data_IF_324715396430
#
_entry.id   IF_324715396430
#
_cell.length_a   1.000
_cell.length_b   1.000
_cell.length_c   1.000
_cell.angle_alpha   90.00
_cell.angle_beta   90.00
_cell.angle_gamma   90.00
#
_symmetry.space_group_name_H-M   'P 1'
#
loop_
_entity.id
_entity.type
_entity.pdbx_description
1 polymer ?
#
# COMPACT_ATOMS: atom_id res chain seq x y z
N UNK A 1 -7.41 5.38 54.45
CA UNK A 1 -6.08 5.84 53.82
C UNK A 1 -5.47 5.45 52.90
N UNK A 2 -5.73 3.81 52.59
CA UNK A 2 -5.43 3.50 51.26
C UNK A 2 -6.16 3.98 49.79
N UNK A 3 -7.36 4.58 50.13
CA UNK A 3 -7.92 5.15 48.75
C UNK A 3 -7.92 6.72 48.54
N UNK A 4 -6.86 6.77 49.21
CA UNK A 4 -6.65 8.78 48.95
C UNK A 4 -4.74 8.72 48.50
N UNK A 5 -4.23 7.52 48.85
CA UNK A 5 -3.02 7.15 48.11
C UNK A 5 -3.10 7.04 46.57
N UNK A 6 -4.10 6.28 46.39
CA UNK A 6 -4.21 5.76 45.10
C UNK A 6 -4.87 6.97 44.07
N UNK A 7 -5.36 7.79 44.62
CA UNK A 7 -6.37 8.86 43.73
C UNK A 7 -4.88 10.01 43.86
N UNK A 8 -3.81 10.29 44.81
CA UNK A 8 -2.80 10.60 44.79
C UNK A 8 -1.81 10.28 43.35
N UNK A 9 -1.87 9.20 43.32
CA UNK A 9 -0.27 8.43 42.86
C UNK A 9 -1.08 8.54 41.30
N UNK A 10 -2.66 8.49 41.20
CA UNK A 10 -2.93 8.82 39.98
C UNK A 10 -3.12 10.31 39.42
N UNK A 11 -2.87 11.32 40.57
CA UNK A 11 -3.07 12.46 40.38
C UNK A 11 -1.56 12.50 39.54
N UNK A 12 -0.37 12.10 40.18
CA UNK A 12 0.66 12.35 39.94
C UNK A 12 0.95 11.51 38.46
N UNK A 13 0.44 10.47 38.03
CA UNK A 13 0.47 9.96 36.99
C UNK A 13 -0.42 10.76 35.88
N UNK A 14 -1.44 11.63 35.94
CA UNK A 14 -2.08 12.12 34.86
C UNK A 14 -1.37 14.14 34.54
N UNK A 15 -1.14 14.48 35.91
CA UNK A 15 0.31 15.32 35.95
C UNK A 15 1.30 15.17 34.81
N UNK A 16 2.31 14.18 34.87
CA UNK A 16 2.94 13.81 34.26
C UNK A 16 2.93 13.69 32.76
N UNK A 17 1.55 13.24 32.05
CA UNK A 17 1.21 12.88 31.27
C UNK A 17 0.57 14.18 30.63
N UNK A 18 -0.11 15.55 31.14
CA UNK A 18 -0.24 16.78 30.34
C UNK A 18 -2.29 16.04 29.63
N UNK A 19 -2.64 15.09 30.31
CA UNK A 19 -3.81 14.84 29.77
C UNK A 19 -4.75 14.73 30.65
N UNK A 20 -5.49 15.38 30.69
CA UNK A 20 -7.40 15.07 31.67
C UNK A 20 -8.29 14.20 30.64
N UNK A 21 -8.64 13.66 31.13
CA UNK A 21 -10.00 13.14 30.70
C UNK A 21 -11.20 13.61 30.53
N UNK A 22 -12.25 14.15 29.85
CA UNK A 22 -13.27 14.74 29.36
C UNK A 22 -14.67 13.96 29.95
N UNK A 23 -14.13 12.35 30.22
CA UNK A 23 -15.01 11.69 30.69
C UNK A 23 -14.42 10.86 32.31
N UNK A 24 -15.51 10.35 32.79
CA UNK A 24 -14.99 9.41 33.89
C UNK A 24 -14.22 8.55 33.66
N UNK A 25 -13.15 8.21 34.07
CA UNK A 25 -12.08 6.83 33.88
C UNK A 25 -12.76 5.75 34.48
N UNK A 26 -12.65 4.30 34.13
CA UNK A 26 -13.18 2.82 35.27
C UNK A 26 -11.81 2.09 34.54
N UNK A 27 -11.56 1.39 35.40
CA UNK A 27 -11.06 0.31 35.15
C UNK A 27 -11.20 -0.64 34.09
N UNK A 28 -10.67 -1.18 33.37
CA UNK A 28 -10.78 -2.11 32.54
C UNK A 28 -11.08 -3.51 32.78
N UNK A 29 -11.13 -3.69 34.16
CA UNK A 29 -11.55 -4.89 35.05
C UNK A 29 -12.74 -4.84 34.87
N UNK A 30 -13.75 -3.33 34.51
CA UNK A 30 -15.38 -3.40 35.34
C UNK A 30 -16.08 -3.34 33.49
N UNK A 31 -15.02 -3.69 32.62
CA UNK A 31 -15.67 -3.38 31.67
C UNK A 31 -15.55 -4.78 30.44
N UNK A 32 -14.42 -5.57 31.04
CA UNK A 32 -14.24 -7.00 29.98
C UNK A 32 -14.09 -8.23 31.51
N UNK A 33 -14.05 -9.10 30.98
CA UNK A 33 -13.48 -10.30 32.33
C UNK A 33 -13.00 -11.05 31.31
N UNK A 34 -11.65 -11.89 32.12
CA UNK A 34 -10.81 -12.72 31.25
C UNK A 34 -11.57 -13.96 30.96
N UNK A 35 -11.56 -14.60 29.71
CA UNK A 35 -11.56 -15.75 29.48
C UNK A 35 -10.72 -16.64 29.45
N UNK A 36 -11.10 -17.35 30.03
CA UNK A 36 -10.07 -19.12 30.54
C UNK A 36 -10.92 -20.07 29.76
N UNK A 37 -11.20 -20.68 28.50
CA UNK A 37 -11.72 -22.05 28.21
C UNK A 37 -10.45 -22.53 27.19
N UNK A 38 -10.14 -23.85 27.70
CA UNK A 38 -9.14 -24.62 27.31
C UNK A 38 -10.02 -24.74 26.00
N UNK A 39 -9.40 -25.96 24.93
CA UNK A 39 -9.93 -26.27 23.98
C UNK A 39 -8.99 -27.97 24.17
N UNK A 40 -10.42 -28.72 24.69
CA UNK A 40 -9.89 -30.23 24.13
C UNK A 40 -9.74 -30.52 22.67
N UNK A 41 -8.30 -31.09 22.52
CA UNK A 41 -7.76 -31.34 21.25
C UNK A 41 -8.49 -33.24 20.60
N UNK A 42 -8.53 -33.43 21.84
CA UNK A 42 -9.57 -34.83 21.58
C UNK A 42 -10.70 -35.07 21.30
N UNK A 43 -11.20 -33.78 21.29
CA UNK A 43 -12.94 -33.47 20.99
C UNK A 43 -12.77 -32.99 19.58
N UNK A 44 -11.84 -31.64 19.37
CA UNK A 44 -12.14 -30.99 18.20
C UNK A 44 -10.25 -30.92 17.64
N UNK A 45 -10.11 -30.94 16.91
CA UNK A 45 -8.91 -31.25 15.77
C UNK A 45 -8.56 -29.83 15.76
N UNK A 46 -7.15 -29.47 15.63
CA UNK A 46 -6.34 -28.30 15.35
C UNK A 46 -6.12 -27.75 13.80
N UNK A 47 -7.02 -29.14 13.04
CA UNK A 47 -7.17 -28.46 11.31
C UNK A 47 -8.27 -27.75 11.63
N UNK A 48 -9.42 -27.92 12.13
CA UNK A 48 -10.66 -27.20 12.51
C UNK A 48 -10.71 -26.07 13.47
N UNK A 49 -9.16 -25.66 13.26
CA UNK A 49 -9.36 -24.13 14.47
C UNK A 49 -8.47 -23.47 13.32
N UNK A 50 -8.92 -22.07 14.05
CA UNK A 50 -8.46 -21.24 13.14
C UNK A 50 -7.30 -20.67 14.84
N UNK A 51 -6.05 -20.95 13.99
CA UNK A 51 -5.15 -20.99 14.99
C UNK A 51 -4.03 -19.81 14.86
N UNK A 52 -4.27 -18.41 16.31
CA UNK A 52 -3.46 -17.49 15.64
C UNK A 52 -2.28 -17.74 15.34
N UNK A 53 -1.64 -16.92 14.64
CA UNK A 53 0.04 -16.40 14.24
C UNK A 53 0.58 -14.92 15.11
N UNK A 54 -0.42 -14.19 14.52
CA UNK A 54 0.06 -12.97 15.17
C UNK A 54 -1.15 -11.95 15.09
N UNK A 55 -0.96 -10.90 15.76
CA UNK A 55 -2.00 -9.69 16.20
C UNK A 55 -0.42 -8.74 15.15
N UNK A 56 -0.75 -7.70 14.32
CA UNK A 56 0.05 -6.72 13.91
C UNK A 56 -0.13 -5.61 15.08
N UNK A 57 0.36 -4.46 14.99
CA UNK A 57 0.83 -3.37 15.85
C UNK A 57 -0.84 -2.26 15.45
N UNK A 58 -0.75 -2.74 13.78
CA UNK A 58 -2.57 -2.15 13.37
C UNK A 58 -3.51 -2.96 13.86
N UNK A 59 -3.64 -4.12 14.69
CA UNK A 59 -4.50 -5.10 15.35
C UNK A 59 -4.99 -5.87 14.42
N UNK A 60 -4.45 -6.45 13.11
CA UNK A 60 -5.09 -6.95 12.24
C UNK A 60 -4.79 -8.41 12.89
N UNK A 61 -5.34 -9.06 12.77
CA UNK A 61 -5.40 -10.66 13.16
C UNK A 61 -4.77 -11.62 11.96
N UNK A 62 -3.94 -12.50 12.61
CA UNK A 62 -3.29 -13.23 11.44
C UNK A 62 -3.68 -14.81 11.86
N UNK A 63 -4.30 -15.54 11.08
CA UNK A 63 -4.16 -17.19 11.61
C UNK A 63 -3.02 -17.74 11.15
N UNK A 64 -2.96 -19.15 11.70
CA UNK A 64 -1.83 -19.91 11.13
C UNK A 64 -2.06 -20.82 9.46
N UNK A 65 -1.26 -21.03 8.79
CA UNK A 65 -2.13 -22.08 7.40
C UNK A 65 -1.70 -23.46 8.22
N UNK A 66 -2.57 -24.33 7.54
CA UNK A 66 -2.39 -25.94 7.88
C UNK A 66 -0.84 -26.78 7.91
N UNK A 67 -0.17 -26.23 7.56
CA UNK A 67 1.44 -26.89 8.05
C UNK A 67 1.96 -26.03 9.08
N UNK A 68 1.52 -24.82 8.91
CA UNK A 68 1.99 -24.37 10.74
C UNK A 68 1.54 -25.33 12.01
N UNK A 69 0.07 -25.39 11.65
CA UNK A 69 -0.68 -26.01 12.73
C UNK A 69 0.02 -26.91 12.87
N UNK A 70 0.23 -28.07 12.16
CA UNK A 70 0.69 -29.51 12.30
C UNK A 70 1.76 -29.38 13.42
N UNK A 71 2.57 -28.42 13.29
CA UNK A 71 3.80 -28.55 13.97
C UNK A 71 3.57 -27.71 15.79
N UNK A 72 1.89 -27.41 16.36
CA UNK A 72 1.78 -26.69 17.22
C UNK A 72 1.74 -28.01 18.23
N UNK A 73 2.22 -27.27 19.61
CA UNK A 73 2.00 -28.55 20.53
C UNK A 73 2.01 -28.23 21.97
N UNK A 74 1.35 -26.78 22.27
CA UNK A 74 1.11 -25.86 23.36
C UNK A 74 -0.38 -26.22 23.54
N UNK A 75 -1.13 -25.94 24.79
CA UNK A 75 -2.18 -25.37 24.98
C UNK A 75 -2.83 -24.19 24.41
N UNK A 76 -4.12 -24.63 23.87
CA UNK A 76 -5.01 -24.08 22.92
C UNK A 76 -6.02 -23.35 24.05
N UNK A 77 -6.78 -21.96 23.72
CA UNK A 77 -7.75 -21.38 25.12
C UNK A 77 -8.59 -20.48 23.84
N UNK A 78 -9.85 -20.88 23.70
CA UNK A 78 -11.33 -20.37 22.59
C UNK A 78 -10.81 -18.91 23.16
N UNK A 79 -11.11 -18.56 21.55
CA UNK A 79 -11.85 -16.45 21.76
C UNK A 79 -13.09 -16.94 20.62
N UNK A 80 -14.21 -16.16 21.39
CA UNK A 80 -14.58 -15.67 20.68
C UNK A 80 -15.28 -14.34 19.76
N UNK A 81 -16.24 -14.72 18.84
CA UNK A 81 -15.98 -13.17 17.93
C UNK A 81 -16.69 -11.95 18.97
N UNK A 82 -16.15 -10.80 18.98
CA UNK A 82 -16.26 -9.62 19.88
C UNK A 82 -15.25 -9.69 20.83
N UNK A 83 -14.64 -10.67 21.80
CA UNK A 83 -13.39 -11.19 22.42
C UNK A 83 -12.64 -9.86 22.17
N UNK A 84 -12.04 -9.46 23.17
CA UNK A 84 -10.84 -8.89 23.22
C UNK A 84 -9.75 -9.54 23.10
N UNK A 85 -8.60 -9.42 22.81
CA UNK A 85 -7.50 -9.90 22.64
C UNK A 85 -6.25 -9.42 22.52
N UNK A 86 -5.50 -9.62 23.64
CA UNK A 86 -3.97 -9.01 23.35
C UNK A 86 -2.64 -9.96 23.44
N UNK A 87 -1.72 -9.33 23.10
CA UNK A 87 -0.46 -10.07 23.00
C UNK A 87 0.56 -9.85 24.50
N UNK A 88 0.78 -10.58 25.09
CA UNK A 88 1.26 -10.08 27.21
C UNK A 88 2.79 -9.12 26.37
N UNK A 89 3.56 -9.82 25.24
CA UNK A 89 5.23 -9.60 24.87
C UNK A 89 4.55 -8.09 24.29
N UNK A 90 3.59 -7.91 23.25
CA UNK A 90 3.81 -6.81 22.19
C UNK A 90 2.65 -5.82 22.11
N UNK A 91 1.56 -6.06 23.01
CA UNK A 91 0.33 -5.09 23.37
C UNK A 91 0.82 -3.77 23.79
N UNK A 92 2.18 -3.28 24.43
CA UNK A 92 2.65 -1.78 24.46
C UNK A 92 3.03 -1.60 22.75
N UNK A 93 2.87 -2.11 21.67
CA UNK A 93 3.29 -2.07 20.51
C UNK A 93 2.34 -1.85 19.60
N UNK A 94 0.76 -1.83 20.14
CA UNK A 94 -0.41 -2.36 19.42
C UNK A 94 -1.25 -3.36 19.26
N UNK A 95 -0.31 -4.72 19.48
CA UNK A 95 -0.78 -5.61 18.76
C UNK A 95 -1.78 -6.52 20.15
N UNK A 96 -3.10 -5.94 20.06
CA UNK A 96 -4.34 -6.27 20.49
C UNK A 96 -5.20 -5.86 19.35
N UNK A 97 -6.47 -6.62 19.63
CA UNK A 97 -7.84 -6.54 18.34
C UNK A 97 -8.76 -7.29 19.20
N UNK A 98 -9.86 -6.90 18.80
CA UNK A 98 -11.02 -7.79 18.86
C UNK A 98 -11.38 -8.51 18.20
N UNK A 99 -11.60 -9.45 18.32
CA UNK A 99 -11.96 -10.78 17.24
C UNK A 99 -13.51 -10.67 16.50
N UNK A 100 -13.06 -10.57 15.03
CA UNK A 100 -13.98 -10.80 13.83
C UNK A 100 -15.14 -11.26 14.11
N UNK A 101 -16.04 -10.89 13.34
CA UNK A 101 -17.28 -11.98 13.57
C UNK A 101 -17.22 -13.26 12.34
N UNK A 102 -16.63 -12.72 11.50
CA UNK A 102 -16.10 -13.44 10.13
C UNK A 102 -15.23 -14.69 10.60
N UNK A 103 -14.78 -14.88 12.19
CA UNK A 103 -13.70 -15.67 12.24
C UNK A 103 -14.27 -16.84 13.47
N UNK A 104 -15.01 -17.86 12.99
CA UNK A 104 -14.93 -19.01 14.15
C UNK A 104 -14.19 -20.08 14.51
N UNK A 105 -15.15 -20.32 15.66
CA UNK A 105 -13.47 -20.91 16.34
C UNK A 105 -12.34 -20.97 16.47
N UNK A 106 -11.75 -19.25 16.86
CA UNK A 106 -10.58 -18.82 17.30
C UNK A 106 -9.76 -19.35 18.10
N UNK A 107 -8.49 -20.03 18.17
CA UNK A 107 -7.86 -20.36 19.24
C UNK A 107 -6.40 -19.85 19.63
N UNK A 108 -6.18 -19.42 20.54
CA UNK A 108 -4.68 -18.61 21.06
C UNK A 108 -3.97 -19.50 22.00
N UNK A 109 -2.68 -19.28 22.01
CA UNK A 109 -2.04 -19.53 23.24
C UNK A 109 -2.04 -18.78 24.36
N UNK A 110 -1.27 -19.32 25.53
CA UNK A 110 -1.70 -18.67 26.45
C UNK A 110 -0.52 -17.75 26.54
N UNK A 111 -0.17 -17.13 25.65
CA UNK A 111 0.48 -15.59 25.06
C UNK A 111 -0.61 -14.64 24.62
N UNK A 112 -1.59 -15.10 24.52
CA UNK A 112 -2.78 -14.19 24.15
C UNK A 112 -3.99 -14.47 25.23
N UNK A 113 -3.73 -13.61 26.33
CA UNK A 113 -5.04 -13.16 27.07
C UNK A 113 -6.04 -13.06 26.16
N UNK A 114 -7.49 -13.63 26.12
CA UNK A 114 -8.64 -13.31 25.61
C UNK A 114 -9.35 -12.73 27.21
N UNK A 115 -10.57 -11.85 26.72
CA UNK A 115 -11.32 -10.66 27.35
C UNK A 115 -12.78 -10.77 26.96
N UNK A 116 -13.81 -11.40 27.55
CA UNK A 116 -15.25 -11.39 27.16
C UNK A 116 -15.65 -9.62 27.58
N UNK A 117 -16.37 -8.81 26.67
CA UNK A 117 -16.81 -7.63 27.09
C UNK A 117 -17.91 -7.40 27.40
N UNK A 118 -18.30 -6.73 28.19
CA UNK A 118 -19.35 -6.17 29.40
C UNK A 118 -20.06 -5.32 28.63
N UNK A 119 -21.49 -5.99 27.29
CA UNK A 119 -22.10 -5.14 26.35
C UNK A 119 -23.15 -4.24 27.38
N UNK A 120 -23.24 -4.48 28.25
CA UNK A 120 -24.17 -3.83 28.95
C UNK A 120 -23.32 -2.15 29.52
N UNK A 121 -22.26 -1.81 29.35
CA UNK A 121 -21.22 -0.67 29.70
C UNK A 121 -20.08 -0.25 28.64
N UNK A 122 -20.26 -1.13 27.35
CA UNK A 122 -18.99 -0.80 26.65
C UNK A 122 -19.53 -1.74 24.81
N UNK A 123 -19.46 -0.57 24.41
CA UNK A 123 -19.56 -0.93 23.26
C UNK A 123 -18.01 -1.06 22.35
N UNK A 124 -18.02 -2.91 21.51
CA UNK A 124 -16.97 -3.13 21.44
C UNK A 124 -16.36 -2.35 20.19
N UNK A 125 -16.57 -1.83 19.68
CA UNK A 125 -16.39 -0.63 18.81
C UNK A 125 -15.78 0.46 19.33
N UNK A 126 -16.14 0.83 20.24
CA UNK A 126 -15.55 2.23 21.21
C UNK A 126 -14.29 1.42 21.95
N UNK A 127 -14.34 0.25 22.44
CA UNK A 127 -13.12 -0.09 23.50
C UNK A 127 -12.34 -0.63 22.12
N UNK A 128 -12.58 -1.13 20.87
CA UNK A 128 -11.72 -1.38 20.14
C UNK A 128 -10.88 0.31 19.72
N UNK A 129 -11.35 1.63 19.33
CA UNK A 129 -11.01 2.64 19.14
C UNK A 129 -10.13 3.31 20.40
N UNK A 130 -10.45 3.04 21.60
CA UNK A 130 -10.01 3.74 22.89
C UNK A 130 -8.56 3.26 23.32
N UNK A 131 -8.31 1.43 22.83
CA UNK A 131 -7.70 0.81 23.29
C UNK A 131 -6.17 1.28 22.32
N UNK A 132 -6.66 1.87 21.33
CA UNK A 132 -5.47 2.38 20.45
C UNK A 132 -5.39 4.08 20.09
N UNK A 133 -5.73 4.70 21.23
CA UNK A 133 -5.54 5.95 21.55
C UNK A 133 -3.58 6.19 21.99
N UNK A 134 -3.12 7.41 21.35
CA UNK A 134 -2.30 7.87 22.05
C UNK A 134 -1.89 7.63 23.74
N UNK A 135 -2.99 8.25 24.25
CA UNK A 135 -2.81 8.29 25.92
C UNK A 135 -2.63 6.65 26.39
N UNK A 136 -4.12 5.92 25.88
CA UNK A 136 -3.85 4.47 26.46
C UNK A 136 -2.60 3.62 25.94
N UNK A 137 -1.89 3.67 24.63
CA UNK A 137 -0.88 3.18 24.42
C UNK A 137 0.75 3.82 25.30
N UNK A 138 0.50 5.26 25.70
CA UNK A 138 1.35 5.74 26.13
C UNK A 138 1.10 4.45 27.69
N UNK A 139 0.14 4.64 28.21
CA UNK A 139 0.06 3.80 29.62
C UNK A 139 0.60 3.21 29.52
N UNK A 140 0.23 2.06 28.37
CA UNK A 140 0.57 0.23 28.62
C UNK A 140 2.23 0.64 28.75
N UNK A 141 3.02 1.57 27.84
CA UNK A 141 4.36 1.62 27.12
C UNK A 141 5.06 1.89 28.49
N UNK A 142 4.42 1.90 29.95
CA UNK A 142 4.62 2.80 30.99
C UNK A 142 4.56 1.33 31.74
N UNK A 143 3.73 0.60 31.51
CA UNK A 143 3.80 -0.71 32.28
C UNK A 143 5.09 -1.99 32.30
N UNK A 144 5.65 -1.35 31.14
CA UNK A 144 7.12 -2.06 31.00
C UNK A 144 8.13 -2.04 31.54
N UNK A 145 8.11 -3.11 32.91
CA UNK A 145 9.08 -3.39 33.71
C UNK A 145 10.51 -3.58 33.29
N UNK A 146 11.64 -2.96 33.26
CA UNK A 146 12.73 -3.40 32.38
C UNK A 146 13.44 -3.17 31.07
N UNK A 147 14.55 -3.27 30.67
CA UNK A 147 15.57 -2.60 29.17
C UNK A 147 15.56 -3.86 28.25
N UNK A 148 14.59 -4.37 28.63
CA UNK A 148 14.75 -5.91 27.46
C UNK A 148 13.75 -6.00 26.93
N UNK A 149 13.80 -6.05 24.93
CA UNK A 149 13.17 -6.09 24.15
C UNK A 149 11.44 -7.67 24.50
N UNK A 150 11.80 -8.22 25.70
CA UNK A 150 11.00 -9.36 26.21
C UNK A 150 10.05 -8.71 27.69
N UNK A 151 9.99 -7.67 27.71
CA UNK A 151 9.28 -7.24 28.60
C UNK A 151 7.58 -7.67 28.49
N UNK A 152 7.06 -8.45 29.44
CA UNK A 152 6.00 -8.85 29.33
C UNK A 152 4.67 -8.15 30.29
N UNK A 153 3.69 -7.69 29.99
CA UNK A 153 2.46 -7.36 30.84
C UNK A 153 1.71 -8.52 31.12
N UNK A 154 1.45 -8.49 32.71
CA UNK A 154 0.96 -9.11 33.56
C UNK A 154 -0.92 -8.99 33.04
N UNK A 155 -1.34 -9.58 32.97
CA UNK A 155 -2.57 -10.04 32.21
C UNK A 155 -3.34 -8.79 33.66
N UNK A 156 -3.15 -9.28 34.99
CA UNK A 156 -3.66 -7.73 35.77
C UNK A 156 -3.48 -6.64 36.26
N UNK A 157 -2.13 -6.36 35.53
CA UNK A 157 -1.78 -5.27 35.20
C UNK A 157 -2.32 -3.93 33.87
N UNK A 158 -2.64 -4.81 32.94
CA UNK A 158 -3.26 -4.64 31.41
C UNK A 158 -5.29 -4.23 32.46
N UNK A 159 -5.99 -4.92 32.62
CA UNK A 159 -6.82 -5.04 33.92
C UNK A 159 -7.00 -3.84 34.46
N UNK A 160 -5.65 -3.33 34.98
CA UNK A 160 -5.89 -2.37 36.21
C UNK A 160 -5.93 -0.48 35.31
N UNK A 161 -5.82 -0.72 34.27
CA UNK A 161 -5.75 0.36 33.18
C UNK A 161 -6.84 1.30 33.15
N UNK A 162 -6.92 2.15 33.07
CA UNK A 162 -7.96 3.46 33.17
C UNK A 162 -8.54 3.34 32.01
N UNK A 163 -9.71 3.67 31.43
CA UNK A 163 -10.32 4.06 30.13
C UNK A 163 -11.20 5.14 30.40
N UNK A 164 -11.56 6.34 29.57
CA UNK A 164 -12.59 6.80 29.62
C UNK A 164 -13.97 6.13 29.69
N UNK A 165 -14.97 6.41 30.26
CA UNK A 165 -15.99 5.48 29.83
C UNK A 165 -17.16 6.57 29.73
N UNK A 166 -17.63 6.73 28.33
CA UNK A 166 -18.89 7.53 28.29
C UNK A 166 -20.15 6.68 28.28
N UNK A 167 -21.12 7.26 28.61
CA UNK A 167 -22.78 6.32 28.33
C UNK A 167 -22.41 5.74 26.92
N UNK A 168 -23.27 4.75 27.00
CA UNK A 168 -23.53 4.08 25.64
C UNK A 168 -23.86 5.08 24.71
N UNK A 169 -24.98 6.02 24.75
CA UNK A 169 -25.35 6.66 23.74
C UNK A 169 -24.02 7.46 23.49
N UNK A 170 -23.15 8.17 24.45
CA UNK A 170 -21.95 9.11 23.83
C UNK A 170 -21.06 7.99 23.03
N UNK A 171 -20.97 6.90 23.12
CA UNK A 171 -20.33 6.17 22.94
C UNK A 171 -20.38 5.62 21.48
N UNK A 172 -22.24 5.46 21.26
CA UNK A 172 -22.54 5.41 20.23
C UNK A 172 -22.46 6.76 18.85
N UNK A 173 -22.59 7.40 19.29
CA UNK A 173 -22.66 9.33 18.71
C UNK A 173 -20.68 9.23 18.29
N UNK A 174 -19.89 8.52 18.86
CA UNK A 174 -18.06 8.80 19.06
C UNK A 174 -18.31 8.05 18.02
N UNK A 175 -18.61 6.52 18.03
CA UNK A 175 -18.23 5.71 16.75
C UNK A 175 -18.94 5.99 15.71
N UNK A 176 -20.46 6.38 15.14
CA UNK A 176 -20.99 7.19 13.95
C UNK A 176 -20.17 8.23 13.45
N UNK A 177 -19.59 8.94 14.09
CA UNK A 177 -18.83 10.44 13.33
C UNK A 177 -17.22 9.84 13.06
N UNK A 178 -17.14 8.72 14.16
CA UNK A 178 -15.42 8.39 13.33
C UNK A 178 -15.92 7.32 11.80
N UNK A 179 -17.05 6.36 12.29
CA UNK A 179 -17.24 5.37 11.23
C UNK A 179 -17.41 6.30 9.87
N UNK A 180 -18.32 7.33 9.90
CA UNK A 180 -18.99 8.17 9.08
C UNK A 180 -17.37 9.26 7.93
N UNK A 181 -17.01 9.58 8.94
CA UNK A 181 -15.71 9.63 8.07
C UNK A 181 -14.86 8.86 7.51
N UNK A 182 -14.43 7.57 8.01
CA UNK A 182 -14.22 6.55 7.27
C UNK A 182 -14.74 5.96 6.08
N UNK A 183 -15.97 6.03 6.13
CA UNK A 183 -16.95 6.04 4.93
C UNK A 183 -16.76 6.68 3.78
N UNK A 184 -16.97 8.00 4.28
CA UNK A 184 -16.08 9.46 3.17
C UNK A 184 -15.19 9.06 2.63
N UNK A 185 -14.25 8.78 3.91
CA UNK A 185 -12.62 8.92 2.88
C UNK A 185 -12.75 7.41 1.89
N UNK A 186 -13.22 6.63 2.21
CA UNK A 186 -13.40 5.47 1.39
C UNK A 186 -14.03 5.65 0.07
N UNK A 187 -15.23 6.48 0.08
CA UNK A 187 -15.76 6.83 -0.92
C UNK A 187 -15.16 7.50 -1.96
N UNK A 188 -14.26 8.90 -1.45
CA UNK A 188 -13.30 9.92 -1.89
C UNK A 188 -12.33 8.97 -2.66
N UNK A 189 -11.93 8.07 -1.58
CA UNK A 189 -11.05 6.99 -3.16
C UNK A 189 -11.38 5.82 -3.93
N UNK A 190 -12.51 5.82 -4.04
CA UNK A 190 -13.24 5.42 -5.11
C UNK A 190 -13.91 6.13 -6.05
N UNK A 191 -14.08 7.52 -5.64
CA UNK A 191 -14.23 8.55 -6.87
C UNK A 191 -12.92 8.94 -7.57
N UNK A 192 -11.63 9.00 -7.31
CA UNK A 192 -10.59 9.04 -7.30
C UNK A 192 -9.76 7.95 -8.38
N UNK A 193 -10.51 6.49 -8.40
CA UNK A 193 -9.98 5.40 -9.05
C UNK A 193 -10.88 6.01 -9.97
N UNK A 194 -11.97 5.96 -10.00
CA UNK A 194 -13.29 6.16 -10.95
C UNK A 194 -12.60 7.30 -11.99
N UNK A 195 -12.08 8.75 -11.48
CA UNK A 195 -11.87 9.64 -12.33
C UNK A 195 -10.61 9.09 -13.37
N UNK A 196 -9.29 8.54 -12.26
CA UNK A 196 -8.71 8.12 -13.24
C UNK A 196 -8.47 7.18 -14.37
N UNK A 197 -9.99 5.93 -13.77
CA UNK A 197 -10.30 4.86 -15.16
C UNK A 197 -10.98 6.10 -16.17
N UNK A 198 -11.57 7.06 -15.96
CA UNK A 198 -12.54 7.83 -16.70
C UNK A 198 -11.84 8.53 -17.68
N UNK A 199 -10.67 9.30 -17.04
CA UNK A 199 -9.38 9.61 -17.95
C UNK A 199 -8.90 9.02 -18.85
N UNK A 200 -8.34 8.23 -18.84
CA UNK A 200 -7.72 6.83 -19.39
C UNK A 200 -8.84 6.15 -20.73
N UNK A 201 -9.88 5.93 -19.97
CA UNK A 201 -10.98 5.59 -21.25
C UNK A 201 -11.08 6.70 -21.97
N UNK A 202 -11.44 8.05 -21.56
CA UNK A 202 -11.09 8.71 -23.02
C UNK A 202 -9.83 9.19 -23.70
N UNK A 203 -8.71 8.79 -22.76
CA UNK A 203 -7.33 8.75 -23.70
C UNK A 203 -7.52 7.55 -24.78
N UNK A 204 -7.86 6.26 -24.57
CA UNK A 204 -8.13 5.47 -25.59
C UNK A 204 -9.50 5.81 -26.31
N UNK A 205 -9.95 5.55 -26.04
CA UNK A 205 -11.43 5.90 -27.27
C UNK A 205 -11.05 7.05 -27.92
N UNK A 206 -10.53 8.21 -27.83
CA UNK A 206 -9.64 9.43 -28.61
C UNK A 206 -9.06 9.02 -29.95
N UNK A 207 -8.26 7.54 -29.42
CA UNK A 207 -7.46 6.87 -29.88
C UNK A 207 -7.76 5.78 -30.98
N UNK A 208 -9.57 5.90 -30.97
CA UNK A 208 -10.02 4.44 -31.70
C UNK A 208 -9.53 3.34 -31.03
N UNK A 209 -9.34 3.15 -29.58
CA UNK A 209 -8.70 1.81 -29.31
C UNK A 209 -10.63 1.60 -28.66
N UNK A 210 -10.98 0.61 -29.03
CA UNK A 210 -11.78 -0.22 -28.43
C UNK A 210 -11.63 -1.22 -27.32
N UNK A 211 -12.37 -1.32 -26.69
CA UNK A 211 -12.26 -1.83 -24.65
C UNK A 211 -12.20 -3.37 -25.65
N UNK A 212 -11.16 -4.29 -24.97
CA UNK A 212 -11.32 -5.57 -25.71
C UNK A 212 -12.76 -6.23 -25.28
N UNK A 213 -13.19 -7.32 -25.98
CA UNK A 213 -14.60 -7.59 -26.11
C UNK A 213 -14.49 -8.79 -24.93
N UNK A 214 -15.43 -9.42 -23.93
CA UNK A 214 -15.17 -10.03 -23.14
C UNK A 214 -15.03 -11.72 -23.41
N UNK A 215 -13.93 -12.13 -22.75
CA UNK A 215 -13.62 -13.27 -23.11
C UNK A 215 -14.47 -14.11 -23.18
N UNK A 216 -15.32 -15.15 -24.06
CA UNK A 216 -16.14 -15.94 -23.44
C UNK A 216 -15.49 -17.01 -22.52
N UNK A 217 -16.42 -17.42 -21.83
CA UNK A 217 -16.25 -18.34 -21.10
C UNK A 217 -16.20 -19.94 -21.40
N UNK A 218 -15.34 -20.16 -21.68
CA UNK A 218 -14.90 -21.13 -22.22
C UNK A 218 -13.91 -21.82 -21.74
N UNK A 219 -14.25 -22.88 -20.72
CA UNK A 219 -13.05 -23.65 -19.73
C UNK A 219 -12.05 -24.65 -20.81
N UNK A 220 -12.76 -25.43 -21.87
CA UNK A 220 -11.92 -26.13 -22.86
C UNK A 220 -12.11 -25.73 -24.24
N UNK A 221 -11.18 -25.30 -24.68
CA UNK A 221 -11.73 -25.30 -26.16
C UNK A 221 -10.55 -25.54 -27.30
N UNK A 222 -10.54 -26.25 -29.12
CA UNK A 222 -9.48 -26.22 -29.50
C UNK A 222 -9.46 -25.30 -30.61
N UNK A 223 -7.41 -24.74 -30.31
CA UNK A 223 -7.16 -23.96 -31.28
C UNK A 223 -6.46 -24.85 -32.06
N UNK A 224 -6.11 -24.41 -33.69
CA UNK A 224 -5.15 -24.81 -34.48
C UNK A 224 -3.25 -24.24 -34.13
N UNK A 225 -2.98 -25.26 -34.17
CA UNK A 225 -1.45 -24.65 -33.65
C UNK A 225 -0.77 -23.03 -34.78
N UNK A 226 -1.26 -23.28 -35.64
CA UNK A 226 -0.75 -21.58 -36.53
C UNK A 226 -1.95 -20.92 -36.15
N UNK A 227 -2.36 -21.14 -35.08
CA UNK A 227 -3.40 -19.67 -34.57
C UNK A 227 -2.55 -19.38 -33.41
N UNK A 228 -1.97 -20.24 -32.99
CA UNK A 228 -1.38 -19.88 -31.13
C UNK A 228 -0.36 -19.31 -31.57
N UNK A 229 -0.06 -17.52 -31.54
CA UNK A 229 0.82 -17.19 -31.18
C UNK A 229 1.28 -17.04 -29.37
N UNK A 230 0.49 -17.49 -28.38
CA UNK A 230 1.36 -17.83 -27.18
C UNK A 230 0.17 -18.64 -26.72
N UNK A 231 1.47 -19.58 -25.95
CA UNK A 231 0.81 -20.70 -25.61
C UNK A 231 0.48 -20.20 -23.76
N UNK A 232 -0.71 -19.42 -23.91
CA UNK A 232 -1.77 -19.15 -22.59
C UNK A 232 -3.14 -19.67 -22.55
N UNK A 233 -4.00 -20.01 -22.29
CA UNK A 233 -5.41 -19.86 -22.18
C UNK A 233 -6.12 -18.83 -22.53
N UNK A 234 -5.47 -18.08 -22.21
CA UNK A 234 -5.89 -16.42 -22.51
C UNK A 234 -5.50 -16.00 -23.75
N UNK A 235 -4.35 -16.43 -23.95
CA UNK A 235 -3.75 -15.75 -25.35
C UNK A 235 -4.53 -16.15 -26.40
N UNK A 236 -4.82 -17.78 -26.22
CA UNK A 236 -5.47 -18.29 -27.31
C UNK A 236 -6.67 -18.31 -27.47
N UNK A 237 -7.73 -17.56 -26.66
CA UNK A 237 -8.96 -17.48 -26.45
C UNK A 237 -8.98 -15.63 -26.98
N UNK A 238 -8.28 -15.36 -26.68
CA UNK A 238 -8.20 -13.48 -27.41
C UNK A 238 -7.79 -13.97 -29.19
N UNK A 239 -7.26 -14.67 -29.47
CA UNK A 239 -6.78 -15.10 -30.84
C UNK A 239 -7.73 -15.36 -31.38
N UNK A 240 -8.87 -16.73 -30.91
CA UNK A 240 -9.82 -17.02 -31.31
C UNK A 240 -10.85 -16.29 -31.38
N UNK A 241 -10.97 -15.44 -30.55
CA UNK A 241 -12.47 -14.48 -30.76
C UNK A 241 -12.46 -13.71 -31.81
N UNK A 242 -11.40 -13.40 -32.72
CA UNK A 242 -11.44 -12.60 -33.88
C UNK A 242 -10.04 -11.43 -33.48
N UNK A 243 -9.13 -11.48 -34.49
CA UNK A 243 -8.43 -9.87 -34.61
C UNK A 243 -9.75 -8.74 -35.08
N UNK A 244 -9.66 -8.31 -34.34
CA UNK A 244 -10.34 -7.11 -33.90
C UNK A 244 -9.49 -5.74 -35.05
N UNK A 245 -10.13 -5.70 -35.96
CA UNK A 245 -9.95 -4.83 -36.56
C UNK A 245 -10.01 -3.35 -36.17
N UNK A 246 -8.77 -2.79 -34.64
CA UNK A 246 -9.13 -1.28 -34.30
C UNK A 246 -8.73 -0.63 -35.52
N UNK A 247 -9.80 -0.05 -35.64
CA UNK A 247 -9.89 1.66 -36.71
C UNK A 247 -9.27 2.46 -35.32
N UNK A 248 -7.91 2.76 -35.69
CA UNK A 248 -7.37 3.71 -35.05
C UNK A 248 -7.87 5.08 -35.34
N UNK A 249 -8.13 6.01 -35.29
CA UNK A 249 -8.73 7.51 -35.89
C UNK A 249 -7.12 8.33 -35.92
N UNK A 250 -6.46 7.61 -36.05
CA UNK A 250 -5.00 8.73 -36.23
C UNK A 250 -3.92 7.74 -37.02
N UNK A 251 -3.11 7.77 -37.64
CA UNK A 251 -1.89 7.35 -38.58
C UNK A 251 -1.24 6.26 -37.44
N UNK A 252 -1.16 5.02 -37.95
CA UNK A 252 -0.10 4.35 -36.94
C UNK A 252 1.06 4.89 -37.59
N UNK A 253 2.17 4.62 -36.52
CA UNK A 253 3.51 5.20 -36.86
C UNK A 253 4.52 4.10 -35.90
N UNK A 254 5.59 3.89 -36.43
CA UNK A 254 7.00 2.98 -36.00
C UNK A 254 7.40 3.73 -34.79
N UNK A 255 7.58 3.67 -34.27
CA UNK A 255 8.44 4.36 -32.78
C UNK A 255 10.06 4.82 -33.62
N UNK A 256 10.49 4.48 -33.98
CA UNK A 256 11.87 4.01 -34.39
C UNK A 256 12.03 5.77 -36.01
N UNK A 257 10.58 5.58 -36.55
CA UNK A 257 10.49 6.76 -37.27
C UNK A 257 10.08 7.77 -36.72
N UNK A 258 9.83 7.70 -35.67
CA UNK A 258 9.33 9.17 -34.56
C UNK A 258 10.65 9.66 -33.77
N UNK A 259 11.56 8.71 -33.27
CA UNK A 259 12.44 9.02 -31.99
C UNK A 259 14.00 9.45 -32.86
N UNK A 260 14.81 10.26 -32.57
CA UNK A 260 16.29 10.17 -33.66
C UNK A 260 16.79 9.02 -32.88
N UNK A 261 16.81 8.70 -31.28
CA UNK A 261 18.19 7.03 -30.95
C UNK A 261 17.12 6.91 -29.40
N UNK A 262 17.82 5.82 -29.71
CA UNK A 262 17.33 5.45 -27.78
C UNK A 262 18.79 5.25 -27.12
N UNK A 263 19.20 6.23 -26.35
CA UNK A 263 20.39 6.41 -25.75
C UNK A 263 20.50 5.21 -24.00
N UNK A 264 22.01 4.67 -24.42
CA UNK A 264 21.97 3.81 -23.34
C UNK A 264 22.83 4.70 -21.90
N UNK A 265 22.66 4.15 -20.90
CA UNK A 265 23.38 4.82 -19.78
C UNK A 265 25.07 4.00 -19.79
N UNK A 266 25.64 4.17 -18.58
CA UNK A 266 27.04 3.67 -18.07
C UNK A 266 26.30 2.68 -16.64
N UNK A 267 26.49 1.58 -16.75
CA UNK A 267 26.59 0.65 -15.38
C UNK A 267 27.79 0.12 -14.62
N UNK A 268 28.58 0.83 -14.03
CA UNK A 268 29.83 0.86 -13.39
C UNK A 268 29.45 0.21 -11.87
N UNK A 269 30.56 -0.55 -11.16
CA UNK A 269 30.31 -0.66 -9.93
C UNK A 269 30.32 0.32 -9.00
N UNK A 270 28.77 0.28 -8.38
CA UNK A 270 28.60 1.46 -7.31
C UNK A 270 29.07 1.15 -5.66
N UNK A 271 28.90 1.81 -5.13
CA UNK A 271 28.54 1.25 -3.67
C UNK A 271 26.96 0.90 -3.51
N UNK A 272 27.00 0.03 -2.72
CA UNK A 272 25.37 -0.28 -2.12
C UNK A 272 24.38 0.98 -1.74
N UNK A 273 24.62 2.50 -1.09
CA UNK A 273 23.77 2.80 -0.85
C UNK A 273 23.32 4.04 -1.61
N UNK A 274 22.48 4.82 -1.34
CA UNK A 274 21.94 5.85 -2.61
C UNK A 274 23.36 7.21 -2.49
N UNK A 275 23.23 7.80 -3.20
CA UNK A 275 23.78 9.13 -3.05
C UNK A 275 24.10 9.94 -2.42
N UNK A 276 24.84 10.30 -1.55
CA UNK A 276 24.93 11.32 -0.79
C UNK A 276 24.65 13.00 -1.23
N UNK A 277 24.37 14.08 -0.54
CA UNK A 277 24.12 15.61 -1.24
C UNK A 277 25.59 15.92 -1.98
N UNK A 278 25.93 16.27 -3.38
CA UNK A 278 26.73 16.70 -3.85
C UNK A 278 27.89 15.91 -4.41
N UNK A 279 27.12 14.27 -4.43
CA UNK A 279 27.58 12.96 -4.76
C UNK A 279 26.85 12.86 -6.29
N UNK A 280 27.85 11.85 -7.49
CA UNK A 280 27.04 11.44 -8.29
C UNK A 280 26.35 10.14 -8.05
N UNK A 281 25.46 9.69 -8.65
CA UNK A 281 24.67 8.65 -8.10
C UNK A 281 23.92 8.06 -9.73
N UNK A 282 24.26 6.42 -9.87
CA UNK A 282 23.91 5.89 -10.83
C UNK A 282 22.44 5.37 -11.26
N UNK A 283 21.09 5.56 -11.37
CA UNK A 283 19.71 5.22 -11.48
C UNK A 283 20.01 3.80 -11.84
N UNK A 284 18.95 3.04 -10.33
CA UNK A 284 18.92 1.71 -10.53
C UNK A 284 17.19 1.47 -11.61
N UNK A 285 17.16 0.05 -11.31
CA UNK A 285 16.04 -0.40 -12.02
C UNK A 285 14.36 0.52 -11.31
N UNK A 286 14.39 0.39 -10.11
CA UNK A 286 13.52 0.95 -9.60
C UNK A 286 13.19 2.09 -9.78
N UNK A 287 14.09 3.64 -10.79
CA UNK A 287 14.19 4.48 -10.54
C UNK A 287 12.85 4.87 -11.98
N UNK A 288 12.59 3.65 -12.66
CA UNK A 288 11.52 3.90 -13.86
C UNK A 288 10.38 3.09 -13.45
N UNK A 289 8.91 3.75 -12.96
CA UNK A 289 8.08 2.64 -13.56
C UNK A 289 6.88 4.02 -14.41
N UNK A 290 5.59 3.18 -14.32
CA UNK A 290 4.70 3.97 -15.15
C UNK A 290 4.20 5.50 -15.11
N UNK A 291 5.05 6.54 -15.27
CA UNK A 291 4.40 7.98 -15.25
C UNK A 291 5.04 8.23 -14.02
N UNK A 292 6.07 7.25 -13.19
CA UNK A 292 6.50 7.86 -11.95
C UNK A 292 8.39 7.61 -12.36
N UNK A 293 8.62 9.23 -11.84
CA UNK A 293 10.43 9.04 -12.03
C UNK A 293 10.60 8.73 -10.17
N UNK A 294 11.40 7.96 -9.79
CA UNK A 294 11.62 8.13 -8.29
C UNK A 294 13.51 8.32 -8.23
N UNK A 295 14.10 9.54 -8.18
CA UNK A 295 15.26 9.53 -8.29
C UNK A 295 15.99 9.29 -7.14
N UNK A 296 15.45 8.24 -5.68
CA UNK A 296 16.19 8.02 -4.72
C UNK A 296 16.48 6.78 -4.67
N UNK A 297 15.44 5.89 -6.12
CA UNK A 297 16.60 4.99 -6.50
C UNK A 297 17.96 5.12 -7.66
N UNK A 298 18.79 5.16 -6.83
CA UNK A 298 19.88 5.43 -7.39
C UNK A 298 21.22 4.49 -6.12
N UNK A 299 22.59 4.60 -6.78
CA UNK A 299 23.89 4.16 -6.24
C UNK A 299 25.01 5.04 -6.21
N UNK A 300 25.45 5.34 -5.05
CA UNK A 300 26.65 6.07 -5.15
C UNK A 300 27.82 5.91 -6.40
N UNK A 301 28.12 6.66 -6.92
CA UNK A 301 29.78 6.56 -7.83
C UNK A 301 30.93 6.65 -7.19
N UNK A 302 31.74 5.36 -6.85
CA UNK A 302 32.47 5.65 -6.24
C UNK A 302 33.86 7.22 -6.79
N UNK A 303 34.39 7.87 -5.36
CA UNK A 303 34.85 8.62 -5.77
C UNK A 303 36.44 8.80 -6.56
N UNK A 304 36.64 7.30 -7.04
CA UNK A 304 37.54 7.23 -8.22
C UNK A 304 37.45 7.18 -9.61
N UNK A 305 36.31 7.02 -9.76
CA UNK A 305 35.75 7.00 -11.16
C UNK A 305 35.03 8.32 -11.43
N UNK A 306 35.35 8.48 -12.60
CA UNK A 306 35.71 10.01 -13.19
C UNK A 306 33.82 9.90 -13.72
N UNK A 307 33.11 10.59 -12.93
CA UNK A 307 31.46 10.91 -14.05
C UNK A 307 31.69 10.84 -15.27
N UNK A 308 30.42 10.74 -16.22
CA UNK A 308 30.00 10.61 -17.32
C UNK A 308 28.82 11.54 -17.54
N UNK A 309 28.98 12.97 -17.77
CA UNK A 309 28.01 13.92 -17.42
C UNK A 309 27.02 14.04 -18.73
N UNK A 310 27.31 13.06 -19.85
CA UNK A 310 26.85 13.14 -20.99
C UNK A 310 25.29 12.02 -20.47
N UNK A 311 25.58 11.33 -19.64
CA UNK A 311 24.71 10.22 -19.49
C UNK A 311 23.77 10.65 -17.90
N UNK A 312 24.14 12.38 -17.77
CA UNK A 312 23.34 12.98 -16.63
C UNK A 312 21.88 13.10 -16.97
N UNK A 313 20.69 13.02 -15.70
CA UNK A 313 19.52 12.47 -16.12
C UNK A 313 19.02 14.14 -15.79
N UNK A 314 18.42 14.75 -16.80
CA UNK A 314 17.13 16.07 -16.63
C UNK A 314 16.73 16.40 -16.73
N UNK A 315 16.01 17.24 -15.97
CA UNK A 315 14.02 17.78 -16.23
C UNK A 315 13.73 17.78 -17.92
N UNK A 316 13.23 17.44 -18.20
CA UNK A 316 12.43 16.84 -19.61
C UNK A 316 12.56 15.70 -20.26
N UNK A 317 13.74 14.64 -19.40
CA UNK A 317 14.20 13.75 -20.35
C UNK A 317 13.00 12.92 -20.32
N UNK A 318 12.85 11.51 -21.04
CA UNK A 318 12.33 10.83 -21.20
C UNK A 318 12.85 9.45 -21.32
N UNK A 319 12.05 8.26 -20.01
CA UNK A 319 12.99 7.05 -19.88
C UNK A 319 12.20 5.90 -19.99
N UNK A 320 12.96 5.56 -20.28
CA UNK A 320 12.26 3.81 -20.53
C UNK A 320 13.13 2.45 -19.71
N UNK A 321 12.60 2.20 -19.37
CA UNK A 321 13.16 0.54 -18.58
C UNK A 321 13.16 -0.53 -19.86
N UNK A 322 14.45 -0.76 -19.59
CA UNK A 322 15.18 -1.37 -20.41
C UNK A 322 14.94 -3.15 -19.74
N UNK A 323 15.30 -3.36 -18.74
CA UNK A 323 15.48 -4.51 -17.86
C UNK A 323 14.37 -4.50 -16.83
N UNK A 324 14.09 -5.28 -16.65
CA UNK A 324 13.33 -5.06 -14.89
C UNK A 324 12.36 -6.87 -15.03
N UNK A 325 11.19 -7.00 -14.18
CA UNK A 325 10.52 -8.02 -14.02
C UNK A 325 9.45 -7.49 -15.18
N UNK A 326 8.81 -8.99 -16.04
CA UNK A 326 7.64 -8.68 -17.10
C UNK A 326 6.83 -7.48 -16.97
N UNK A 327 6.17 -7.34 -16.38
CA UNK A 327 5.27 -6.32 -15.67
C UNK A 327 6.22 -4.18 -16.23
N UNK A 328 7.29 -4.43 -16.28
CA UNK A 328 8.26 -3.03 -15.79
C UNK A 328 8.69 -2.87 -16.80
N UNK A 329 8.93 -3.75 -18.01
CA UNK A 329 9.74 -3.74 -18.65
C UNK A 329 9.20 -2.97 -19.83
N UNK A 330 9.81 -2.06 -20.57
CA UNK A 330 9.24 -0.97 -21.78
C UNK A 330 8.35 0.24 -20.41
N UNK A 331 8.01 0.73 -19.10
CA UNK A 331 7.95 1.36 -18.63
C UNK A 331 8.78 2.57 -18.87
N UNK A 332 8.04 3.67 -18.97
CA UNK A 332 8.26 4.88 -19.69
C UNK A 332 7.86 5.59 -18.84
N UNK A 333 8.71 6.90 -18.03
CA UNK A 333 8.32 8.26 -17.71
C UNK A 333 8.82 9.30 -17.91
N UNK A 334 8.25 10.95 -17.86
CA UNK A 334 8.94 11.93 -18.35
C UNK A 334 9.70 12.12 -16.53
N UNK A 335 10.85 12.94 -16.97
CA UNK A 335 11.36 13.33 -15.84
C UNK A 335 10.45 15.12 -15.38
N UNK A 336 9.99 15.25 -14.70
CA UNK A 336 9.22 16.49 -14.14
C UNK A 336 10.41 17.18 -13.38
N UNK A 337 10.85 16.44 -12.46
CA UNK A 337 12.18 17.35 -11.22
C UNK A 337 13.82 16.00 -11.83
N UNK A 338 14.22 16.39 -11.06
CA UNK A 338 15.67 15.74 -10.52
C UNK A 338 16.61 16.52 -9.99
N UNK A 339 17.38 15.69 -8.96
CA UNK A 339 18.19 16.31 -8.27
C UNK A 339 19.33 16.22 -9.61
N UNK A 340 20.21 17.22 -8.91
CA UNK A 340 21.91 17.28 -9.74
C UNK A 340 22.76 15.94 -10.31
N UNK A 341 23.35 15.66 -10.83
CA UNK A 341 24.23 14.04 -10.59
C UNK A 341 23.78 13.00 -10.41
N UNK A 342 22.38 13.22 -10.96
CA UNK A 342 22.42 11.51 -11.57
C UNK A 342 22.56 10.74 -13.06
N UNK A 343 22.87 10.11 -13.00
CA UNK A 343 23.29 9.04 -14.41
C UNK A 343 22.70 8.07 -14.79
N UNK A 344 22.27 8.02 -16.31
CA UNK A 344 21.91 6.66 -16.21
C UNK A 344 22.38 5.51 -16.43
N UNK A 345 21.76 4.42 -16.02
CA UNK A 345 22.38 3.14 -16.29
C UNK A 345 22.02 2.53 -17.45
N UNK A 346 22.81 1.26 -17.84
CA UNK A 346 22.57 0.62 -18.78
C UNK A 346 21.35 -0.01 -19.06
N UNK A 347 20.64 -0.31 -18.33
CA UNK A 347 19.48 -0.90 -18.30
C UNK A 347 17.87 -0.04 -18.20
N UNK A 348 18.32 1.57 -18.99
CA UNK A 348 17.25 2.46 -19.14
C UNK A 348 17.99 3.04 -19.88
N UNK A 349 16.60 3.24 -21.08
CA UNK A 349 16.92 4.13 -22.09
C UNK A 349 16.66 5.34 -22.28
N UNK A 350 17.10 6.28 -22.31
CA UNK A 350 16.85 7.90 -22.91
C UNK A 350 16.04 8.13 -24.36
N UNK A 351 15.12 8.60 -24.55
CA UNK A 351 14.83 9.03 -25.74
C UNK A 351 15.29 9.90 -26.36
N UNK A 352 15.55 10.11 -27.66
CA UNK A 352 16.30 11.52 -28.40
C UNK A 352 15.14 11.59 -29.26
N UNK A 353 14.48 12.38 -29.10
CA UNK A 353 13.44 13.27 -29.90
C UNK A 353 13.91 13.43 -31.20
N UNK A 354 12.79 13.79 -32.37
CA UNK A 354 13.41 14.25 -33.59
C UNK A 354 13.06 15.83 -33.29
N UNK A 355 13.15 16.77 -34.31
CA UNK A 355 13.68 18.18 -33.79
C UNK A 355 11.95 18.14 -34.58
N UNK A 356 11.33 17.82 -35.70
CA UNK A 356 9.85 17.73 -36.18
C UNK A 356 8.80 18.29 -35.27
N UNK A 357 8.94 17.82 -33.82
CA UNK A 357 7.30 17.61 -32.82
C UNK A 357 6.65 17.42 -33.07
N UNK A 358 6.70 16.14 -33.90
CA UNK A 358 5.57 14.71 -34.21
C UNK A 358 5.12 14.06 -32.88
N UNK A 359 6.30 13.59 -32.45
CA UNK A 359 5.60 12.78 -31.02
C UNK A 359 5.85 14.21 -29.93
N UNK A 360 5.12 14.15 -29.19
CA UNK A 360 5.60 14.65 -27.62
C UNK A 360 5.71 13.90 -26.66
N UNK A 361 6.62 14.49 -26.06
CA UNK A 361 7.22 13.70 -25.00
C UNK A 361 6.18 13.36 -23.70
N UNK A 362 5.73 13.57 -23.42
CA UNK A 362 4.60 13.31 -22.08
C UNK A 362 3.56 12.27 -22.86
N UNK A 363 3.20 12.61 -24.25
CA UNK A 363 2.21 11.82 -24.87
C UNK A 363 2.78 10.73 -25.26
N UNK A 364 4.08 10.17 -25.25
CA UNK A 364 4.85 8.68 -25.43
C UNK A 364 4.83 8.28 -23.99
N UNK A 365 5.10 8.70 -22.90
CA UNK A 365 4.79 8.40 -21.53
C UNK A 365 3.24 7.65 -21.23
N UNK A 366 2.35 8.37 -21.82
CA UNK A 366 0.84 7.58 -22.13
C UNK A 366 0.68 6.42 -22.95
N UNK A 367 1.26 6.97 -24.21
CA UNK A 367 0.80 5.47 -25.60
C UNK A 367 1.36 4.51 -25.19
N UNK A 368 2.55 4.55 -24.16
CA UNK A 368 3.36 3.25 -24.20
C UNK A 368 2.73 2.42 -23.10
N UNK A 369 1.71 2.81 -22.49
CA UNK A 369 0.61 2.15 -21.71
C UNK A 369 -0.31 1.32 -22.21
N UNK A 370 -0.90 1.71 -23.62
CA UNK A 370 -1.84 0.85 -24.20
C UNK A 370 -1.35 -0.40 -24.01
N UNK A 371 -2.82 -1.43 -24.19
CA UNK A 371 -2.33 -2.65 -24.11
C UNK A 371 -1.77 -3.29 -25.40
N UNK A 372 -2.12 -2.64 -26.68
CA UNK A 372 -1.29 -3.26 -27.71
C UNK A 372 0.52 -3.10 -27.50
N UNK A 373 0.84 -2.08 -27.18
CA UNK A 373 2.15 -1.67 -26.67
C UNK A 373 2.90 -2.48 -25.84
N UNK A 374 1.64 -3.02 -24.91
CA UNK A 374 1.98 -3.64 -23.72
C UNK A 374 2.52 -5.12 -24.26
N UNK A 375 1.52 -5.83 -24.55
CA UNK A 375 1.73 -7.16 -25.61
C UNK A 375 2.79 -7.05 -26.73
N UNK A 376 3.20 -6.26 -27.36
CA UNK A 376 4.35 -5.76 -28.58
C UNK A 376 5.78 -6.32 -27.73
N UNK A 377 5.37 -5.05 -26.47
CA UNK A 377 6.64 -5.78 -25.48
C UNK A 377 6.88 -6.86 -25.05
N UNK A 378 5.66 -7.52 -24.29
CA UNK A 378 5.49 -8.57 -23.39
C UNK A 378 5.89 -10.12 -24.40
N UNK A 379 5.90 -10.06 -25.69
CA UNK A 379 5.94 -10.94 -26.79
C UNK A 379 7.12 -10.82 -27.63
N UNK A 380 8.11 -9.72 -27.22
CA UNK A 380 9.65 -9.76 -27.65
C UNK A 380 10.59 -9.51 -26.48
N UNK A 381 10.12 -9.90 -25.17
CA UNK A 381 10.70 -10.11 -24.10
C UNK A 381 11.68 -11.08 -23.97
N UNK A 382 13.10 -11.22 -23.44
CA UNK A 382 14.49 -12.19 -23.73
C UNK A 382 14.85 -12.67 -22.44
N UNK A 383 15.50 -13.14 -22.05
CA UNK A 383 16.38 -13.60 -20.86
C UNK A 383 15.84 -14.36 -20.34
N UNK A 384 15.82 -15.68 -19.50
CA UNK A 384 15.84 -16.83 -18.44
C UNK A 384 14.95 -16.92 -17.63
N UNK A 385 15.46 -15.90 -16.55
CA UNK A 385 15.32 -15.52 -15.15
C UNK A 385 14.11 -14.90 -15.11
N UNK A 386 12.91 -15.39 -14.29
CA UNK A 386 11.53 -14.75 -14.32
C UNK A 386 11.65 -13.57 -13.58
N UNK A 387 12.21 -13.26 -13.15
CA UNK A 387 12.82 -11.87 -12.05
C UNK A 387 13.39 -10.49 -12.67
N UNK A 388 14.11 -11.14 -13.72
CA UNK A 388 14.88 -9.99 -14.86
C UNK A 388 14.97 -10.44 -16.44
N UNK A 389 13.27 -9.73 -16.84
CA UNK A 389 13.58 -9.69 -18.59
C UNK A 389 13.94 -8.55 -19.30
N UNK A 390 14.50 -8.67 -20.37
CA UNK A 390 15.27 -7.81 -20.96
C UNK A 390 14.11 -7.64 -22.55
N UNK A 391 14.44 -6.06 -23.36
CA UNK A 391 13.80 -5.67 -24.48
C UNK A 391 15.46 -5.20 -25.18
N UNK A 392 14.96 -5.84 -26.20
CA UNK A 392 16.35 -4.88 -27.54
C UNK A 392 15.78 -3.70 -27.90
N UNK A 393 16.75 -3.26 -28.31
CA UNK A 393 16.49 -1.60 -28.95
C UNK A 393 15.71 -1.59 -30.08
N UNK A 394 15.94 -2.64 -31.00
CA UNK A 394 15.29 -2.71 -32.17
C UNK A 394 14.10 -3.28 -31.95
N UNK A 395 13.59 -3.96 -30.83
CA UNK A 395 12.59 -4.42 -30.47
C UNK A 395 11.37 -3.45 -29.95
N UNK A 396 11.97 -2.32 -29.44
CA UNK A 396 11.70 -0.76 -29.16
C UNK A 396 11.63 -0.15 -29.83
N UNK A 397 12.13 0.14 -31.12
CA UNK A 397 12.31 0.69 -31.91
C UNK A 397 11.11 0.20 -32.72
N UNK A 398 10.72 -1.06 -33.01
CA UNK A 398 9.75 -1.34 -33.80
C UNK A 398 8.10 -1.55 -33.12
N UNK A 399 7.86 -0.77 -32.56
CA UNK A 399 6.66 -0.70 -31.40
C UNK A 399 5.83 0.73 -32.40
N UNK A 400 4.30 -0.18 -33.15
CA UNK A 400 3.70 0.45 -33.54
C UNK A 400 2.82 1.23 -32.82
N UNK A 401 2.73 2.34 -32.98
CA UNK A 401 1.79 3.52 -31.92
C UNK A 401 1.04 4.29 -32.92
N UNK A 402 -0.35 4.80 -32.21
CA UNK A 402 -1.07 5.39 -32.77
C UNK A 402 -0.51 6.95 -33.01
N UNK A 403 -0.70 7.70 -33.66
CA UNK A 403 -0.09 8.89 -33.90
C UNK A 403 -1.05 10.24 -34.30
N UNK A 404 -1.58 10.81 -33.22
CA UNK A 404 -2.55 11.93 -33.40
C UNK A 404 -1.83 13.43 -34.15
N UNK A 405 -1.94 14.55 -34.41
CA UNK A 405 -1.45 15.42 -34.55
C UNK A 405 -1.09 15.62 -33.34
N UNK A 406 -0.23 16.77 -32.74
CA UNK A 406 1.00 17.28 -31.94
C UNK A 406 -0.32 18.26 -31.21
N UNK A 407 -0.94 18.75 -31.87
CA UNK A 407 -2.26 19.41 -30.73
C UNK A 407 -3.35 18.26 -29.92
N UNK A 408 -3.48 17.62 -30.93
CA UNK A 408 -4.47 16.39 -30.32
C UNK A 408 -3.55 15.51 -29.18
N UNK A 409 -2.28 15.19 -29.42
CA UNK A 409 -1.50 14.52 -28.22
C UNK A 409 -1.68 15.12 -27.48
N UNK A 410 -1.27 16.54 -26.96
CA UNK A 410 -1.28 17.75 -25.80
C UNK A 410 -2.62 17.36 -25.33
N UNK A 411 -4.07 17.58 -26.18
CA UNK A 411 -5.61 17.81 -25.32
C UNK A 411 -5.58 15.91 -24.89
N UNK A 412 -4.90 15.39 -25.39
CA UNK A 412 -4.92 13.88 -24.95
C UNK A 412 -4.52 13.55 -23.34
N UNK A 413 -3.21 14.50 -23.59
CA UNK A 413 -2.62 14.28 -22.09
C UNK A 413 -2.54 15.47 -20.85
N UNK A 414 -3.45 16.76 -21.29
CA UNK A 414 -4.37 17.24 -20.60
C UNK A 414 -5.12 16.78 -19.91
N UNK A 415 -6.52 15.77 -20.74
CA UNK A 415 -7.12 14.64 -19.62
C UNK A 415 -6.73 14.07 -19.06
N UNK A 416 -5.77 13.23 -19.11
CA UNK A 416 -4.84 12.16 -18.31
C UNK A 416 -4.13 13.21 -17.13
N UNK A 417 -3.79 14.08 -17.73
CA UNK A 417 -3.17 14.68 -16.59
C UNK A 417 -4.38 15.36 -15.68
N UNK A 418 -5.33 16.24 -15.92
CA UNK A 418 -6.24 16.37 -15.35
C UNK A 418 -7.24 15.61 -14.32
N UNK A 419 -7.78 14.35 -14.81
CA UNK A 419 -8.08 13.36 -14.10
C UNK A 419 -7.22 12.92 -12.90
N UNK A 420 -5.52 12.68 -13.56
CA UNK A 420 -4.66 12.28 -12.15
C UNK A 420 -4.80 13.41 -11.41
N UNK A 421 -4.97 14.67 -11.65
CA UNK A 421 -4.68 15.80 -10.45
C UNK A 421 -6.16 15.91 -9.57
N UNK A 422 -6.84 15.57 -10.25
CA UNK A 422 -8.18 15.38 -9.07
C UNK A 422 -8.34 14.08 -8.34
N UNK A 423 -7.69 12.78 -8.85
CA UNK A 423 -7.92 11.76 -7.97
C UNK A 423 -6.99 12.05 -7.10
N UNK A 424 -5.21 12.64 -7.17
CA UNK A 424 -4.50 13.23 -6.09
C UNK A 424 -5.54 14.17 -5.09
N UNK A 425 -5.91 15.08 -5.45
CA UNK A 425 -6.90 15.76 -4.27
C UNK A 425 -7.49 15.41 -3.73
N UNK A 426 -8.65 14.19 -4.45
CA UNK A 426 -9.14 13.20 -3.70
C UNK A 426 -8.74 12.27 -2.92
N UNK A 427 -7.58 11.69 -2.77
CA UNK A 427 -6.97 10.89 -2.18
C UNK A 427 -6.19 11.72 -0.91
N UNK A 428 -5.97 12.82 -1.34
CA UNK A 428 -4.97 13.54 -0.34
C UNK A 428 -6.35 14.28 0.88
N UNK A 429 -7.54 14.54 0.23
CA UNK A 429 -8.77 14.85 1.20
C UNK A 429 -9.23 13.25 1.94
N UNK A 430 -9.33 12.64 1.44
CA UNK A 430 -9.31 11.31 2.19
C UNK A 430 -8.03 10.97 3.18
N UNK A 431 -7.09 11.00 3.19
CA UNK A 431 -6.47 10.86 4.07
C UNK A 431 -6.18 12.01 5.41
N UNK A 432 -6.82 13.35 5.09
CA UNK A 432 -6.72 14.99 5.63
C UNK A 432 -8.18 13.98 6.77
N UNK A 433 -9.05 13.80 5.74
CA UNK A 433 -10.69 13.47 6.58
C UNK A 433 -10.26 11.85 7.73
N UNK A 434 -9.30 11.15 7.55
CA UNK A 434 -9.10 10.18 8.49
C UNK A 434 -8.22 10.80 9.33
N UNK A 435 -7.29 11.57 9.33
CA UNK A 435 -6.27 11.88 10.39
C UNK A 435 -7.22 13.37 10.87
N UNK A 436 -8.06 13.60 11.05
CA UNK A 436 -8.68 14.62 11.31
C UNK A 436 -9.89 14.55 12.27
N UNK A 437 -10.62 12.94 11.64
CA UNK A 437 -11.46 12.21 12.64
C UNK A 437 -10.67 11.55 13.29
N UNK A 438 -9.49 10.62 13.28
CA UNK A 438 -9.21 10.35 14.50
C UNK A 438 -8.40 10.89 15.64
N UNK A 439 -7.96 12.57 15.08
CA UNK A 439 -7.79 13.29 16.21
C UNK A 439 -8.58 13.87 16.98
N UNK A 440 -9.84 14.46 16.23
CA UNK A 440 -11.09 14.52 17.08
C UNK A 440 -11.28 13.62 18.05
N UNK A 441 -11.65 12.24 17.58
CA UNK A 441 -12.08 11.03 18.89
C UNK A 441 -11.43 11.16 19.48
N UNK A 442 -10.26 11.50 19.90
CA UNK A 442 -9.00 11.67 20.67
C UNK A 442 -9.43 12.81 21.35
N UNK A 443 -9.56 13.54 20.91
CA UNK A 443 -9.51 15.34 21.60
C UNK A 443 -11.27 14.76 22.21
N UNK A 444 -11.61 14.30 21.81
CA UNK A 444 -13.37 14.28 22.80
C UNK A 444 -12.90 13.75 23.80
N UNK A 445 -12.07 12.27 23.89
CA UNK A 445 -12.18 11.61 24.95
C UNK A 445 -11.30 12.32 26.21
N UNK A 446 -9.82 13.33 25.53
CA UNK A 446 -8.63 13.42 26.14
C UNK A 446 -8.54 15.29 25.76
N UNK A 447 -8.52 15.38 26.86
CA UNK A 447 -7.67 17.39 26.57
C UNK A 447 -6.65 17.45 27.49
N UNK A 448 -5.86 18.18 26.32
CA UNK A 448 -4.35 18.19 26.95
C UNK A 448 -4.57 19.76 28.49
N UNK A 449 -3.98 19.22 29.59
CA UNK A 449 -3.90 20.52 30.40
C UNK A 449 -3.48 21.33 30.05
N UNK A 450 -4.05 22.52 29.93
CA UNK A 450 -3.34 23.94 29.39
C UNK A 450 -2.31 23.91 30.79
N UNK A 451 -1.39 24.20 29.65
CA UNK A 451 -0.21 24.62 30.66
C UNK A 451 -0.83 26.15 31.36
N UNK A 452 -0.88 26.16 32.90
CA UNK A 452 -1.20 27.30 33.46
C UNK A 452 -0.32 28.10 33.54
N UNK A 453 0.40 28.99 32.94
CA UNK A 453 0.82 29.81 33.17
C UNK A 453 0.86 30.88 34.44
N UNK A 454 1.99 30.34 34.79
CA UNK A 454 1.96 30.82 36.17
C UNK A 454 3.48 32.24 35.80
#
# INVERSE_FOLDING_TARGET
MIRRWREIERWIEDAQTGHTTSFAEHQLSEVITRRVSAINRDVRAIEALNVIAKITFGGELHVRNDEEKRGYKGPLFEALPDDLVISKIRVAQGSLCVVPNTLDHLAVSAEYPVYEVDRAKVHVQYLRLVVRTTVFQNRISRLRSGNTTKARIRPAQFEALPIPLPSLAEQDALISSYSDALNRAAQLEQEADALERAGWQAFESALGVAPPPPLPHRPVFVARFKDVERWSHKGVLRNSAGRETHRYSCPLMRLGDLVADLENGWSPKCHSHPARKGKWGVLKLGAVSFGVFNAHENKELPANLKPRAEHEVNTGDVLISRANVVRYVGACVYVDETPPHLLLCDKIFRVRFRSNGQLLPRFLTEVMKLRMVREHIESRLTGTSPTMKNISKPSLLDIVLPVPHPVEQQRLVDIVEAARSQAAAKRTEAATLRQSAWAAFEATLFTHAKESAA
#
